data_IF_137991454064
#
_entry.id   IF_137991454064
#
_cell.length_a   1.000
_cell.length_b   1.000
_cell.length_c   1.000
_cell.angle_alpha   90.00
_cell.angle_beta   90.00
_cell.angle_gamma   90.00
#
_symmetry.space_group_name_H-M   'P 1'
#
loop_
_entity.id
_entity.type
_entity.pdbx_description
1 polymer ?
#
# COMPACT_ATOMS: atom_id res chain seq x y z
N UNK A 1 -8.12 24.08 12.37
CA UNK A 1 -8.07 23.21 13.35
C UNK A 1 -7.92 21.72 12.41
N UNK A 2 -6.59 21.29 12.47
CA UNK A 2 -5.77 19.93 11.93
C UNK A 2 -4.56 20.14 12.48
N UNK A 3 -4.74 21.21 13.51
CA UNK A 3 -2.87 21.38 14.41
C UNK A 3 -2.20 20.34 15.00
N UNK A 4 -2.88 19.47 15.25
CA UNK A 4 -2.28 18.38 16.46
C UNK A 4 -2.10 16.74 15.92
N UNK A 5 -1.91 16.98 14.47
CA UNK A 5 -1.77 15.61 14.25
C UNK A 5 -0.25 15.22 13.46
N UNK A 6 0.13 16.44 13.49
CA UNK A 6 1.80 16.50 13.01
C UNK A 6 2.59 15.92 14.03
N UNK A 7 2.47 15.71 14.98
CA UNK A 7 3.39 14.76 16.50
C UNK A 7 3.43 13.50 15.85
N UNK A 8 2.52 12.60 15.02
CA UNK A 8 2.91 11.39 14.83
C UNK A 8 3.73 11.30 13.15
N UNK A 9 3.50 12.54 12.24
CA UNK A 9 4.27 12.75 11.01
C UNK A 9 5.59 13.60 11.10
N UNK A 10 6.68 13.23 12.62
CA UNK A 10 7.84 13.28 12.75
C UNK A 10 8.47 11.91 11.74
N UNK A 11 8.66 12.21 9.98
CA UNK A 11 10.47 11.79 9.50
C UNK A 11 10.63 10.54 10.14
N UNK A 12 10.10 9.58 9.14
CA UNK A 12 10.28 8.56 8.04
C UNK A 12 10.20 7.84 7.09
N UNK A 13 10.81 8.09 6.26
CA UNK A 13 10.11 7.59 4.72
C UNK A 13 9.61 6.44 4.68
N UNK A 14 8.56 7.20 4.04
CA UNK A 14 7.26 6.29 4.65
C UNK A 14 7.20 4.79 3.64
N UNK A 15 7.74 3.63 4.43
CA UNK A 15 8.31 2.67 4.45
C UNK A 15 6.87 1.76 3.69
N UNK A 16 7.09 1.64 2.31
CA UNK A 16 5.96 1.16 1.52
C UNK A 16 5.10 0.03 2.13
N UNK A 17 3.73 0.14 2.71
CA UNK A 17 2.96 -0.44 3.59
C UNK A 17 2.82 -2.14 2.61
N UNK A 18 2.85 -2.11 1.27
CA UNK A 18 2.08 -3.00 0.44
C UNK A 18 3.67 -3.76 0.61
N UNK A 19 4.46 -3.12 0.19
CA UNK A 19 5.94 -3.82 -0.26
C UNK A 19 6.40 -4.87 1.15
N UNK A 20 6.10 -4.20 2.15
CA UNK A 20 6.86 -4.82 3.22
C UNK A 20 5.99 -5.53 3.77
N UNK A 21 4.33 -5.42 3.95
CA UNK A 21 3.82 -6.69 4.45
C UNK A 21 4.19 -7.92 3.56
N UNK A 22 4.23 -7.44 2.38
CA UNK A 22 4.42 -8.39 1.53
C UNK A 22 5.85 -9.43 1.82
N UNK A 23 6.68 -9.04 2.03
CA UNK A 23 8.44 -9.23 2.48
C UNK A 23 8.17 -9.96 3.90
N UNK A 24 7.77 -9.45 4.74
CA UNK A 24 6.90 -9.71 5.96
C UNK A 24 6.53 -11.12 6.02
N UNK A 25 5.71 -11.64 4.81
CA UNK A 25 5.43 -12.67 4.35
C UNK A 25 5.94 -13.53 3.87
N UNK A 26 7.33 -13.19 3.28
CA UNK A 26 8.02 -14.31 2.46
C UNK A 26 7.42 -14.15 1.19
N UNK A 27 6.57 -13.54 0.66
CA UNK A 27 5.59 -13.41 -0.70
C UNK A 27 6.26 -12.96 -1.94
N UNK A 28 6.76 -13.48 -2.46
CA UNK A 28 7.06 -12.83 -4.58
C UNK A 28 5.84 -11.82 -4.35
N UNK A 29 6.24 -10.89 -5.51
CA UNK A 29 4.88 -10.15 -6.01
C UNK A 29 4.44 -10.97 -7.16
N UNK A 30 4.37 -12.43 -7.79
CA UNK A 30 3.58 -13.12 -8.69
C UNK A 30 2.71 -14.20 -7.40
N UNK A 31 2.66 -14.34 -6.23
CA UNK A 31 2.42 -15.28 -5.28
C UNK A 31 1.66 -14.48 -4.58
N UNK A 32 1.69 -12.77 -4.54
CA UNK A 32 0.59 -12.08 -3.83
C UNK A 32 -0.70 -11.90 -5.04
N UNK A 33 0.05 -11.96 -6.35
CA UNK A 33 -1.23 -11.22 -7.20
C UNK A 33 -2.06 -12.69 -7.49
N UNK A 34 -1.29 -13.75 -7.66
CA UNK A 34 -2.52 -14.99 -7.32
C UNK A 34 -3.46 -14.75 -6.05
N UNK A 35 -3.04 -14.49 -4.62
CA UNK A 35 -3.95 -14.28 -3.62
C UNK A 35 -4.60 -13.55 -3.90
N UNK A 36 -4.47 -12.28 -4.01
CA UNK A 36 -5.22 -10.98 -4.36
C UNK A 36 -6.23 -11.21 -5.83
N UNK A 37 -6.14 -11.89 -6.33
CA UNK A 37 -6.59 -11.73 -7.96
C UNK A 37 -6.39 -10.36 -8.56
N UNK A 38 -4.99 -10.23 -8.77
CA UNK A 38 -4.47 -9.20 -9.10
C UNK A 38 -2.89 -9.53 -10.18
N UNK A 39 -2.87 -8.68 -11.11
CA UNK A 39 -1.87 -8.92 -11.67
C UNK A 39 -0.88 -8.62 -11.47
N UNK A 40 0.63 -9.28 -11.61
CA UNK A 40 1.77 -8.94 -10.79
C UNK A 40 2.45 -7.77 -11.10
N UNK A 41 2.33 -7.35 -13.05
CA UNK A 41 2.53 -6.05 -12.79
C UNK A 41 1.99 -4.98 -12.54
N UNK A 42 0.77 -4.87 -12.32
CA UNK A 42 0.28 -4.09 -11.54
C UNK A 42 0.66 -3.68 -9.79
N UNK A 43 0.53 -5.34 -9.35
CA UNK A 43 1.50 -4.81 -7.91
C UNK A 43 2.95 -4.37 -7.85
N UNK A 44 3.56 -4.89 -9.20
CA UNK A 44 5.23 -4.23 -9.71
C UNK A 44 4.57 -2.69 -9.08
N UNK A 45 3.91 -1.97 -10.01
CA UNK A 45 3.75 -0.53 -10.30
C UNK A 45 3.17 -0.26 -8.63
N UNK A 46 2.38 -0.57 -8.05
CA UNK A 46 2.13 -0.37 -6.64
C UNK A 46 3.12 -0.38 -5.90
N UNK A 47 4.12 -1.04 -5.84
CA UNK A 47 5.48 -1.08 -5.25
C UNK A 47 6.69 -0.13 -5.56
N UNK A 48 6.95 0.41 -6.92
CA UNK A 48 7.40 1.49 -7.02
C UNK A 48 7.25 2.38 -6.07
N UNK A 49 8.37 3.31 -5.76
CA UNK A 49 8.79 4.63 -5.17
C UNK A 49 8.08 5.82 -6.05
N UNK A 50 7.67 5.69 -7.49
CA UNK A 50 6.94 6.56 -7.72
C UNK A 50 5.59 6.13 -8.09
N UNK A 51 4.57 6.80 -7.85
CA UNK A 51 3.34 6.39 -7.59
C UNK A 51 2.58 6.85 -9.28
N UNK A 52 2.18 6.11 -9.81
CA UNK A 52 1.56 6.11 -11.18
C UNK A 52 -0.37 5.99 -11.47
N UNK A 53 -0.32 4.77 -10.45
CA UNK A 53 -2.02 4.71 -9.99
C UNK A 53 -2.22 4.18 -8.81
N UNK A 54 -3.41 4.45 -8.33
CA UNK A 54 -4.23 4.21 -6.83
C UNK A 54 -5.15 2.65 -7.33
N UNK A 55 -4.77 1.80 -6.17
CA UNK A 55 -5.77 1.08 -6.54
C UNK A 55 -6.99 1.36 -6.19
N UNK A 56 -7.93 0.49 -6.65
CA UNK A 56 -9.76 0.99 -6.35
C UNK A 56 -9.98 0.15 -4.77
N UNK A 57 -10.76 0.65 -4.13
CA UNK A 57 -11.37 -0.28 -2.94
C UNK A 57 -11.70 -1.40 -2.78
N UNK A 58 -11.90 -2.11 -3.86
CA UNK A 58 -12.09 -3.51 -4.07
C UNK A 58 -10.48 -4.11 -4.15
N UNK A 59 -9.30 -3.73 -4.86
CA UNK A 59 -8.39 -4.23 -4.80
C UNK A 59 -7.82 -3.82 -3.38
N UNK A 60 -7.70 -2.52 -2.64
CA UNK A 60 -7.04 -2.54 -1.58
C UNK A 60 -7.99 -4.16 -0.67
N UNK A 61 -9.18 -3.94 -0.60
CA UNK A 61 -9.78 -5.11 0.01
C UNK A 61 -9.08 -6.38 -0.32
N UNK A 62 -8.71 -6.86 -1.38
CA UNK A 62 -8.17 -7.74 -2.01
C UNK A 62 -6.61 -7.93 -1.20
N UNK A 63 -5.80 -6.83 -1.54
CA UNK A 63 -4.59 -7.02 -0.91
C UNK A 63 -4.32 -7.18 0.77
N UNK A 64 -5.13 -6.69 0.91
CA UNK A 64 -5.35 -6.48 2.54
C UNK A 64 -5.69 -7.82 3.35
N UNK A 65 -6.81 -8.18 2.37
CA UNK A 65 -6.92 -10.10 2.79
C UNK A 65 -5.59 -10.59 2.58
N UNK A 66 -5.66 -10.76 1.08
CA UNK A 66 -3.99 -11.53 0.72
C UNK A 66 -2.94 -11.44 1.74
N UNK A 67 -2.43 -10.08 2.31
CA UNK A 67 -1.56 -10.13 3.04
C UNK A 67 -2.35 -9.77 4.98
N UNK A 68 -3.23 -10.17 5.30
CA UNK A 68 -3.69 -10.45 6.55
C UNK A 68 -3.52 -9.02 7.72
N UNK A 69 -3.85 -7.69 6.89
CA UNK A 69 -3.70 -6.67 7.06
C UNK A 69 -5.15 -5.99 7.37
N UNK A 70 -4.71 -5.02 8.23
CA UNK A 70 -6.51 -4.34 8.25
C UNK A 70 -6.73 -3.30 6.99
N UNK A 71 -7.62 -3.28 5.93
CA UNK A 71 -7.67 -2.21 5.08
C UNK A 71 -7.61 -0.85 4.72
N UNK A 72 -8.00 -0.26 6.24
CA UNK A 72 -7.82 0.76 6.71
C UNK A 72 -6.04 1.54 7.10
N UNK A 73 -5.55 0.65 6.89
CA UNK A 73 -3.92 0.61 7.01
C UNK A 73 -3.25 1.04 5.91
N UNK A 74 -3.86 -0.31 4.90
CA UNK A 74 -3.44 -0.10 3.45
C UNK A 74 -4.41 1.08 2.86
N UNK A 75 -5.93 1.34 2.85
CA UNK A 75 -5.76 3.03 2.48
C UNK A 75 -5.12 3.80 2.75
N UNK A 76 -4.87 4.19 4.03
CA UNK A 76 -4.77 5.76 4.67
C UNK A 76 -3.15 5.42 3.65
N UNK A 77 -2.31 4.68 3.61
CA UNK A 77 -1.23 4.73 3.01
C UNK A 77 -1.07 5.16 1.21
N UNK A 78 -2.25 4.53 0.46
CA UNK A 78 -2.38 4.57 -1.01
C UNK A 78 -3.17 6.32 -0.94
N UNK A 79 -4.23 7.00 -0.12
CA UNK A 79 -4.00 8.28 0.15
C UNK A 79 -3.24 9.42 0.34
N UNK A 80 -2.21 9.01 1.19
CA UNK A 80 -0.71 9.64 1.31
C UNK A 80 -0.30 9.49 0.21
N UNK A 81 0.27 9.09 -0.46
CA UNK A 81 1.27 8.45 -1.97
C UNK A 81 0.51 9.92 -3.14
N UNK A 82 -1.47 9.32 -3.33
CA UNK A 82 -2.17 10.33 -3.76
C UNK A 82 -2.04 11.44 -3.54
N UNK A 83 -2.23 11.99 -2.44
CA UNK A 83 -1.69 13.37 -1.84
C UNK A 83 -0.57 14.06 -1.86
N UNK A 84 0.79 13.40 -2.39
CA UNK A 84 2.18 13.68 -2.50
C UNK A 84 2.54 13.64 -4.01
N UNK A 85 1.75 12.55 -4.79
CA UNK A 85 1.92 12.83 -5.95
C UNK A 85 1.70 13.84 -7.01
N UNK A 86 0.94 15.11 -6.10
CA UNK A 86 0.15 15.99 -6.67
C UNK A 86 1.01 17.67 -6.27
#
# INVERSE_FOLDING_TARGET
MYKNLNMFFQHNNMKNVLKSNRKSKKLTQNQLSKLANISQSYISDLEKEYFVHSPTVKQIISLSKALSIEPCELAEYFIEKEIESK
#
